data_IF_062055901220
#
_entry.id   IF_062055901220
#
_cell.length_a   1.000
_cell.length_b   1.000
_cell.length_c   1.000
_cell.angle_alpha   90.00
_cell.angle_beta   90.00
_cell.angle_gamma   90.00
#
_symmetry.space_group_name_H-M   'P 1'
#
loop_
_entity.id
_entity.type
_entity.pdbx_description
1 polymer ?
#
# COMPACT_ATOMS: atom_id res chain seq x y z
N UNK A 1 8.37 -3.42 -52.84
CA UNK A 1 8.96 -2.34 -52.11
C UNK A 1 8.91 -2.55 -50.45
N UNK A 2 9.58 -3.26 -49.67
CA UNK A 2 9.70 -3.37 -48.73
C UNK A 2 10.72 -2.33 -47.83
N UNK A 3 10.13 -1.62 -47.29
CA UNK A 3 11.00 -0.61 -46.74
C UNK A 3 11.16 -1.40 -45.12
N UNK A 4 12.77 -1.50 -45.00
CA UNK A 4 13.21 -1.54 -43.68
C UNK A 4 13.66 -0.44 -42.72
N UNK A 5 13.11 -0.61 -42.01
CA UNK A 5 13.31 0.01 -40.58
C UNK A 5 14.23 -0.19 -39.32
N UNK A 6 15.70 0.74 -39.60
CA UNK A 6 16.46 0.26 -38.74
C UNK A 6 16.32 0.23 -37.66
N UNK A 7 16.73 -0.57 -36.59
CA UNK A 7 17.11 -1.10 -35.11
C UNK A 7 17.77 -0.37 -34.23
N UNK A 8 17.98 0.64 -34.88
CA UNK A 8 19.06 1.50 -34.28
C UNK A 8 18.49 2.93 -33.33
N UNK A 9 17.02 2.93 -33.40
CA UNK A 9 16.07 4.05 -32.62
C UNK A 9 15.49 4.36 -31.79
N UNK A 10 15.78 2.38 -31.29
CA UNK A 10 14.89 1.64 -30.01
C UNK A 10 16.38 2.08 -29.19
N UNK A 11 17.22 1.92 -29.13
CA UNK A 11 18.08 2.08 -28.04
C UNK A 11 18.70 2.99 -27.69
N UNK A 12 18.86 4.27 -28.09
CA UNK A 12 19.15 5.31 -28.07
C UNK A 12 18.10 6.06 -26.52
N UNK A 13 17.03 5.51 -26.50
CA UNK A 13 16.08 5.53 -25.46
C UNK A 13 16.17 5.47 -24.24
N UNK A 14 16.70 4.18 -24.35
CA UNK A 14 17.24 3.30 -22.35
C UNK A 14 18.41 4.28 -22.08
N UNK A 15 19.61 4.94 -22.98
CA UNK A 15 20.89 5.40 -22.29
C UNK A 15 20.25 6.65 -21.89
N UNK A 16 19.45 7.51 -22.65
CA UNK A 16 18.98 9.09 -22.11
C UNK A 16 18.34 8.80 -20.18
N UNK A 17 17.55 7.95 -20.10
CA UNK A 17 16.83 7.48 -18.97
C UNK A 17 17.91 7.08 -17.93
N UNK A 18 19.01 6.28 -18.33
CA UNK A 18 20.37 5.90 -17.06
C UNK A 18 21.04 7.36 -16.80
N UNK A 19 21.29 7.72 -18.20
CA UNK A 19 22.28 9.16 -17.60
C UNK A 19 20.93 10.33 -16.91
N UNK A 20 19.54 11.03 -16.82
CA UNK A 20 19.19 11.42 -16.01
C UNK A 20 18.47 10.78 -14.68
N UNK A 21 18.86 9.53 -13.98
CA UNK A 21 19.07 8.61 -12.77
C UNK A 21 20.24 9.13 -11.81
N UNK A 22 21.37 9.15 -13.01
CA UNK A 22 22.69 9.36 -12.63
C UNK A 22 23.19 10.73 -11.94
N UNK A 23 22.33 11.68 -12.42
CA UNK A 23 22.33 13.23 -11.84
C UNK A 23 21.70 13.76 -10.40
N UNK A 24 20.43 13.36 -10.16
CA UNK A 24 19.33 13.06 -9.21
C UNK A 24 19.79 12.33 -8.55
N UNK A 25 20.75 11.31 -8.16
CA UNK A 25 21.61 10.91 -6.82
C UNK A 25 22.71 11.53 -6.09
N UNK A 26 22.97 12.34 -7.00
CA UNK A 26 24.39 13.29 -6.24
C UNK A 26 24.04 14.76 -5.29
N UNK A 27 22.66 14.75 -5.22
CA UNK A 27 21.92 16.33 -4.55
C UNK A 27 21.66 16.18 -3.18
N UNK A 28 21.74 15.22 -2.36
CA UNK A 28 21.07 15.00 -1.34
C UNK A 28 22.48 14.65 -0.48
N UNK A 29 23.02 15.67 0.20
CA UNK A 29 24.79 15.66 0.67
C UNK A 29 23.74 15.30 2.65
N UNK A 30 22.59 15.60 2.88
CA UNK A 30 21.79 15.02 4.15
C UNK A 30 22.01 13.75 4.09
N UNK A 31 22.36 12.62 2.94
CA UNK A 31 22.59 11.21 3.68
C UNK A 31 23.85 11.04 3.67
N UNK A 32 25.21 11.46 3.35
CA UNK A 32 26.40 10.98 4.14
C UNK A 32 26.36 11.88 5.86
N UNK A 33 25.78 12.27 6.05
CA UNK A 33 25.78 12.88 7.92
C UNK A 33 24.89 11.78 8.89
N UNK A 34 23.76 11.68 8.19
CA UNK A 34 22.72 10.41 8.44
C UNK A 34 23.76 8.96 8.57
N UNK A 35 24.73 8.78 7.36
CA UNK A 35 25.24 7.20 7.55
C UNK A 35 26.42 8.00 8.40
N UNK A 36 27.01 8.76 8.37
CA UNK A 36 28.37 9.06 9.22
C UNK A 36 27.72 8.87 10.84
N UNK A 37 26.83 8.89 11.28
CA UNK A 37 26.11 9.16 12.60
C UNK A 37 25.88 7.61 12.61
N UNK A 38 25.32 7.11 12.08
CA UNK A 38 24.93 5.23 11.97
C UNK A 38 26.07 4.97 12.41
N UNK A 39 26.82 5.41 11.30
CA UNK A 39 28.45 4.17 11.52
C UNK A 39 29.20 4.65 13.04
N UNK A 40 28.70 5.87 13.55
CA UNK A 40 29.29 6.15 15.11
C UNK A 40 28.41 5.46 16.07
N UNK A 41 27.40 5.32 15.87
CA UNK A 41 26.58 4.41 16.99
C UNK A 41 26.39 3.04 16.87
N UNK A 42 27.16 2.49 15.89
CA UNK A 42 27.18 1.23 16.00
C UNK A 42 28.47 0.74 16.01
N UNK A 43 29.81 1.91 15.93
CA UNK A 43 31.37 0.98 15.86
C UNK A 43 32.11 2.29 17.21
N UNK A 44 31.19 2.75 17.24
CA UNK A 44 31.70 4.27 18.68
C UNK A 44 31.61 4.08 20.20
N UNK A 45 31.89 2.66 20.80
CA UNK A 45 32.27 2.18 21.77
C UNK A 45 33.12 0.97 22.11
N UNK A 46 34.19 0.66 21.28
CA UNK A 46 34.97 -0.26 21.84
C UNK A 46 35.79 0.81 23.13
N UNK A 47 35.15 0.62 24.37
CA UNK A 47 36.26 1.09 25.26
C UNK A 47 37.85 0.65 25.16
N UNK A 48 38.96 1.41 24.56
CA UNK A 48 39.91 1.69 24.84
C UNK A 48 40.34 1.57 26.68
N UNK A 49 39.56 0.82 27.63
CA UNK A 49 40.30 0.89 28.79
C UNK A 49 41.61 1.62 28.68
N UNK A 50 42.00 2.33 29.64
CA UNK A 50 43.40 3.05 30.11
C UNK A 50 43.74 2.04 31.29
N UNK A 51 43.90 1.01 31.19
CA UNK A 51 44.19 0.50 32.60
C UNK A 51 45.56 0.18 32.50
N UNK A 52 46.47 0.51 33.75
CA UNK A 52 47.58 0.56 33.43
C UNK A 52 48.90 -0.43 33.23
N UNK A 53 49.52 0.34 32.43
CA UNK A 53 50.97 0.12 31.95
C UNK A 53 51.84 -0.45 32.77
N UNK A 54 51.43 -0.37 33.96
CA UNK A 54 52.53 -0.22 35.39
C UNK A 54 53.04 -1.36 35.70
N UNK A 55 52.78 -2.34 35.18
CA UNK A 55 53.14 -4.08 35.58
C UNK A 55 53.71 -5.06 34.69
N UNK A 56 54.20 -4.87 33.30
CA UNK A 56 54.77 -6.23 32.94
C UNK A 56 56.02 -5.98 33.04
N UNK A 57 56.56 -6.93 33.42
CA UNK A 57 57.82 -7.30 33.16
C UNK A 57 58.91 -7.38 31.56
N UNK A 58 59.81 -7.12 31.54
CA UNK A 58 60.48 -6.76 30.65
C UNK A 58 60.41 -8.23 29.24
N UNK A 59 60.10 -9.21 30.03
CA UNK A 59 60.06 -10.93 29.05
C UNK A 59 58.87 -10.69 27.95
N UNK A 60 57.30 -10.17 28.62
CA UNK A 60 56.18 -10.63 27.95
C UNK A 60 56.35 -9.05 27.36
N UNK A 61 56.53 -8.43 27.20
CA UNK A 61 56.83 -7.23 26.59
C UNK A 61 57.64 -7.62 24.78
N UNK A 62 58.30 -8.94 24.60
CA UNK A 62 58.31 -9.18 23.71
C UNK A 62 57.55 -10.38 22.82
N UNK A 63 56.47 -10.16 23.40
CA UNK A 63 55.55 -11.52 23.14
C UNK A 63 54.76 -10.41 22.32
N UNK A 64 54.22 -9.77 23.08
CA UNK A 64 53.08 -8.74 22.14
C UNK A 64 53.51 -7.69 21.24
N UNK A 65 54.35 -7.45 21.03
CA UNK A 65 55.20 -6.62 19.69
C UNK A 65 55.38 -7.62 18.63
N UNK A 66 55.09 -8.61 18.67
CA UNK A 66 55.27 -9.83 17.72
C UNK A 66 54.76 -10.21 16.89
N UNK A 67 52.97 -10.00 17.00
CA UNK A 67 52.05 -10.45 16.47
C UNK A 67 50.44 -9.12 15.88
N UNK A 68 51.60 -8.09 15.67
CA UNK A 68 50.44 -6.86 15.05
C UNK A 68 50.99 -7.24 13.58
N UNK A 69 50.36 -8.08 12.84
CA UNK A 69 49.47 -8.66 11.84
C UNK A 69 48.85 -7.19 11.11
N UNK A 70 49.17 -6.86 10.04
CA UNK A 70 47.89 -5.37 9.79
C UNK A 70 46.39 -6.49 9.41
N UNK A 71 45.76 -6.47 10.21
CA UNK A 71 44.22 -6.80 9.65
C UNK A 71 44.11 -5.85 8.47
N UNK A 72 43.99 -6.61 7.33
CA UNK A 72 43.41 -5.65 6.02
C UNK A 72 42.31 -5.10 6.38
N UNK A 73 42.28 -3.53 6.82
CA UNK A 73 40.96 -2.98 6.92
C UNK A 73 40.41 -3.07 5.44
N UNK A 74 39.44 -4.50 5.96
CA UNK A 74 38.34 -4.84 4.14
C UNK A 74 37.58 -3.42 4.27
N UNK A 75 37.85 -2.55 3.55
CA UNK A 75 36.95 -1.44 2.88
C UNK A 75 35.68 -2.20 2.84
N UNK A 76 34.47 -1.82 3.39
CA UNK A 76 32.96 -2.19 3.22
C UNK A 76 33.00 -2.31 1.58
N UNK A 77 32.26 -3.46 1.01
CA UNK A 77 32.15 -3.40 -0.41
C UNK A 77 30.92 -2.45 -0.56
N UNK A 78 31.44 -1.73 -2.09
CA UNK A 78 30.61 -0.51 -2.03
C UNK A 78 28.98 -0.67 -2.05
N UNK A 79 28.29 -0.24 -1.51
CA UNK A 79 27.10 -0.05 -0.87
C UNK A 79 26.63 0.16 -1.92
N UNK A 80 25.64 -1.24 -2.43
CA UNK A 80 25.25 -1.14 -3.83
C UNK A 80 23.68 -0.26 -4.47
N UNK A 81 23.97 0.62 -5.04
CA UNK A 81 23.20 1.76 -4.17
C UNK A 81 21.81 1.29 -4.44
N UNK A 82 20.52 1.57 -3.49
CA UNK A 82 19.15 1.11 -3.58
C UNK A 82 18.16 1.43 -4.66
N UNK A 83 18.07 0.19 -5.65
CA UNK A 83 17.22 1.01 -7.00
C UNK A 83 15.44 0.52 -6.58
N UNK A 84 14.76 1.91 -7.31
CA UNK A 84 13.90 2.45 -6.83
C UNK A 84 12.93 2.25 -8.87
N UNK A 85 13.09 1.32 -9.45
CA UNK A 85 12.51 1.17 -10.29
C UNK A 85 11.13 1.94 -10.85
N UNK A 86 10.82 2.80 -11.65
CA UNK A 86 9.38 3.12 -11.80
C UNK A 86 8.77 2.48 -12.23
N UNK A 87 8.80 1.43 -13.06
CA UNK A 87 7.98 0.11 -14.24
C UNK A 87 6.91 0.58 -13.81
N UNK A 88 6.38 1.48 -14.91
CA UNK A 88 4.75 1.33 -15.43
C UNK A 88 3.86 0.66 -15.53
N UNK A 89 4.66 -0.35 -16.41
CA UNK A 89 3.90 -1.61 -17.29
C UNK A 89 3.24 -2.07 -15.73
N UNK A 90 4.26 -2.55 -15.08
CA UNK A 90 3.61 -3.18 -13.53
C UNK A 90 2.81 -2.83 -12.74
N UNK A 91 2.67 -0.89 -12.69
CA UNK A 91 2.13 -0.90 -11.97
C UNK A 91 0.66 -0.50 -13.10
N UNK A 92 0.63 -0.54 -13.66
CA UNK A 92 -0.62 -0.74 -15.04
C UNK A 92 -1.23 -2.17 -15.14
N UNK A 93 -0.61 -3.02 -14.64
CA UNK A 93 -1.20 -4.08 -14.42
C UNK A 93 -1.81 -4.56 -13.26
N UNK A 94 -0.86 -3.86 -12.00
CA UNK A 94 -1.18 -3.76 -10.85
C UNK A 94 -2.78 -3.41 -11.23
N UNK A 95 -3.41 -2.09 -11.77
CA UNK A 95 -4.23 -1.62 -11.69
C UNK A 95 -5.40 -2.21 -11.97
N UNK A 96 -5.20 -2.77 -13.59
CA UNK A 96 -6.20 -3.64 -14.37
C UNK A 96 -6.53 -4.66 -13.25
N UNK A 97 -5.42 -4.99 -12.71
CA UNK A 97 -5.76 -6.25 -11.27
C UNK A 97 -6.95 -5.56 -10.63
N UNK A 98 -6.97 -4.82 -9.91
CA UNK A 98 -7.75 -3.94 -9.57
C UNK A 98 -8.96 -3.87 -10.13
N UNK A 99 -8.85 -3.28 -11.23
CA UNK A 99 -10.12 -2.68 -11.72
C UNK A 99 -10.91 -4.32 -12.42
N UNK A 100 -10.39 -5.40 -12.86
CA UNK A 100 -11.32 -6.50 -12.74
C UNK A 100 -11.88 -7.24 -11.86
N UNK A 101 -11.23 -7.03 -10.29
CA UNK A 101 -12.02 -7.36 -8.72
C UNK A 101 -12.80 -6.39 -8.78
N UNK A 102 -12.65 -5.04 -8.71
CA UNK A 102 -14.00 -3.89 -8.70
C UNK A 102 -15.07 -4.06 -9.69
N UNK A 103 -14.83 -5.01 -10.78
CA UNK A 103 -16.15 -4.75 -11.43
C UNK A 103 -16.64 -6.55 -11.22
N UNK A 104 -15.81 -7.71 -10.95
CA UNK A 104 -16.06 -8.96 -9.89
C UNK A 104 -17.32 -8.17 -9.15
N UNK A 105 -16.48 -7.22 -8.12
CA UNK A 105 -17.56 -6.99 -6.63
C UNK A 105 -18.82 -6.52 -6.93
N UNK A 106 -19.27 -5.86 -7.87
CA UNK A 106 -20.02 -4.48 -8.13
C UNK A 106 -20.86 -5.74 -9.31
N UNK A 107 -20.33 -6.39 -9.60
CA UNK A 107 -21.40 -7.86 -10.51
C UNK A 107 -21.96 -8.58 -9.51
N UNK A 108 -21.21 -9.01 -8.56
CA UNK A 108 -22.06 -10.00 -7.22
C UNK A 108 -22.70 -9.31 -6.14
N UNK A 109 -22.76 -8.02 -6.20
CA UNK A 109 -23.30 -7.32 -5.39
C UNK A 109 -24.78 -7.18 -6.44
N UNK A 110 -24.59 -6.45 -7.62
CA UNK A 110 -25.80 -6.29 -8.74
C UNK A 110 -26.88 -8.09 -8.63
N UNK A 111 -26.63 -8.99 -8.70
CA UNK A 111 -26.86 -10.47 -8.63
C UNK A 111 -27.18 -10.69 -6.85
N UNK A 112 -26.76 -10.35 -6.44
CA UNK A 112 -27.34 -10.45 -5.03
C UNK A 112 -27.78 -9.61 -4.66
N UNK A 113 -28.10 -8.78 -5.34
CA UNK A 113 -29.23 -7.69 -4.82
C UNK A 113 -31.10 -8.38 -4.92
N UNK A 114 -30.77 -8.85 -6.05
CA UNK A 114 -32.12 -9.56 -6.46
C UNK A 114 -31.98 -10.91 -5.74
N UNK A 115 -31.49 -11.39 -5.30
CA UNK A 115 -31.70 -12.97 -4.76
C UNK A 115 -31.59 -12.39 -3.00
N UNK A 116 -31.95 -10.96 -2.39
CA UNK A 116 -31.79 -10.73 -1.13
C UNK A 116 -33.04 -11.38 -0.72
N UNK A 117 -32.91 -11.82 0.71
CA UNK A 117 -34.09 -12.50 1.33
C UNK A 117 -34.50 -11.28 2.60
N UNK A 118 -35.83 -11.54 2.14
CA UNK A 118 -37.09 -9.96 2.71
C UNK A 118 -36.66 -10.50 4.39
N UNK A 119 -36.65 -11.24 4.99
CA UNK A 119 -36.55 -11.89 6.76
C UNK A 119 -36.27 -10.91 7.13
N UNK A 120 -36.59 -11.23 8.54
CA UNK A 120 -36.17 -9.82 9.40
C UNK A 120 -34.46 -9.82 9.35
N UNK A 121 -34.21 -9.33 10.00
CA UNK A 121 -32.66 -8.95 10.30
C UNK A 121 -32.45 -10.10 11.25
N UNK A 122 -31.08 -10.14 11.29
CA UNK A 122 -30.24 -11.45 12.18
C UNK A 122 -30.36 -10.86 13.67
N UNK A 123 -29.95 -11.37 14.74
CA UNK A 123 -30.06 -11.05 16.12
C UNK A 123 -28.59 -10.44 15.94
N UNK A 124 -28.15 -9.29 16.44
CA UNK A 124 -26.71 -8.67 16.15
C UNK A 124 -26.84 -7.87 17.97
N UNK A 125 -25.73 -8.73 19.00
CA UNK A 125 -26.04 -8.09 19.81
C UNK A 125 -25.71 -6.41 20.37
N UNK A 126 -24.61 -6.40 19.35
CA UNK A 126 -24.50 -4.72 19.22
C UNK A 126 -25.21 -4.03 18.51
N UNK A 127 -25.78 -4.53 17.52
CA UNK A 127 -26.85 -3.54 16.78
C UNK A 127 -28.16 -3.25 17.12
N UNK A 128 -28.65 -4.33 18.31
CA UNK A 128 -29.90 -4.35 19.25
C UNK A 128 -29.76 -3.55 20.31
N UNK A 129 -28.60 -2.72 20.72
CA UNK A 129 -28.50 -1.71 21.25
C UNK A 129 -28.31 -0.58 21.29
N UNK A 130 -28.01 -0.20 19.82
CA UNK A 130 -27.67 1.03 19.30
C UNK A 130 -29.06 1.22 18.82
N UNK A 131 -29.37 2.45 18.95
CA UNK A 131 -30.47 3.87 18.42
C UNK A 131 -30.19 3.80 17.00
N UNK A 132 -30.98 3.55 15.87
CA UNK A 132 -30.73 3.92 14.54
C UNK A 132 -30.71 5.76 14.56
N UNK A 133 -29.89 5.87 13.40
CA UNK A 133 -29.56 7.06 13.22
C UNK A 133 -29.31 7.63 12.02
N UNK A 134 -30.29 7.77 10.99
CA UNK A 134 -29.94 7.86 9.25
C UNK A 134 -28.99 9.05 8.69
N UNK A 135 -28.56 10.02 9.67
CA UNK A 135 -27.63 10.74 9.65
C UNK A 135 -25.78 10.36 9.90
N UNK A 136 -25.76 9.69 10.53
CA UNK A 136 -24.51 8.49 10.55
C UNK A 136 -24.01 7.98 9.80
N UNK A 137 -25.02 7.19 8.55
CA UNK A 137 -24.26 7.39 7.16
C UNK A 137 -24.09 8.27 6.46
N UNK A 138 -24.63 9.44 6.19
CA UNK A 138 -23.99 10.83 5.49
C UNK A 138 -22.03 11.24 5.85
N UNK A 139 -22.70 11.04 7.67
CA UNK A 139 -21.29 11.56 8.14
C UNK A 139 -20.24 10.41 7.84
N UNK A 140 -20.26 9.36 7.80
CA UNK A 140 -19.37 8.40 7.58
C UNK A 140 -19.19 8.04 6.14
N UNK A 141 -19.91 8.54 5.07
CA UNK A 141 -19.61 8.70 3.25
C UNK A 141 -18.55 10.13 3.32
N UNK A 142 -18.93 11.06 4.12
CA UNK A 142 -18.10 12.08 3.72
C UNK A 142 -16.50 11.91 4.76
N UNK A 143 -16.37 11.51 5.92
CA UNK A 143 -15.27 10.62 6.51
C UNK A 143 -14.68 10.57 5.43
N UNK A 144 -15.28 8.98 4.58
CA UNK A 144 -14.28 8.18 3.94
C UNK A 144 -13.88 9.25 2.72
N UNK A 145 -15.03 10.07 2.03
CA UNK A 145 -14.21 10.68 1.62
C UNK A 145 -13.09 11.42 1.40
N UNK A 146 -12.87 12.11 2.86
CA UNK A 146 -11.83 12.97 2.99
C UNK A 146 -10.73 12.02 3.50
N UNK A 147 -10.53 10.73 3.80
CA UNK A 147 -9.17 10.51 3.94
C UNK A 147 -9.17 9.62 2.97
N UNK A 148 -9.94 9.25 2.13
CA UNK A 148 -9.36 8.90 0.09
C UNK A 148 -8.73 9.78 -0.30
N UNK A 149 -9.10 10.87 -0.35
CA UNK A 149 -8.55 12.12 -1.24
C UNK A 149 -7.47 12.30 -0.33
N UNK A 150 -7.28 12.50 0.74
CA UNK A 150 -6.00 12.25 1.69
C UNK A 150 -5.07 11.47 1.17
N UNK A 151 -5.71 10.15 0.93
CA UNK A 151 -4.75 9.00 0.42
C UNK A 151 -4.04 9.41 -0.84
N UNK A 152 -5.38 9.56 -1.83
CA UNK A 152 -4.66 9.74 -3.24
C UNK A 152 -3.93 11.20 -3.70
N UNK A 153 -3.97 12.34 -2.44
CA UNK A 153 -2.98 12.95 -2.35
C UNK A 153 -1.32 12.78 -2.01
N UNK A 154 -1.66 11.56 -0.74
CA UNK A 154 -0.50 11.65 -0.65
C UNK A 154 0.58 10.60 -1.69
N UNK A 155 -0.67 9.65 -2.38
CA UNK A 155 -0.05 8.76 -3.40
C UNK A 155 0.61 9.76 -4.43
N UNK A 156 -0.08 10.56 -4.91
CA UNK A 156 0.43 11.83 -5.84
C UNK A 156 1.48 12.84 -5.87
N UNK A 157 1.65 12.62 -4.34
CA UNK A 157 2.75 13.67 -3.88
C UNK A 157 4.31 12.92 -3.39
N UNK A 158 4.42 11.35 -3.16
CA UNK A 158 5.09 10.11 -2.73
C UNK A 158 6.19 10.66 -4.10
N UNK A 159 7.20 10.98 -3.78
CA UNK A 159 8.53 10.72 -4.72
C UNK A 159 8.65 9.06 -5.67
N UNK A 160 8.44 7.81 -4.91
CA UNK A 160 8.09 7.03 -5.54
C UNK A 160 6.98 6.38 -5.86
N UNK A 161 5.99 7.06 -6.16
CA UNK A 161 4.31 7.19 -6.22
C UNK A 161 4.04 5.90 -7.10
N UNK A 162 5.10 5.72 -8.10
CA UNK A 162 4.70 4.68 -9.14
C UNK A 162 4.89 3.03 -8.44
N UNK A 163 6.06 2.81 -7.45
CA UNK A 163 5.55 1.85 -6.56
C UNK A 163 4.45 1.52 -5.53
N UNK A 164 4.30 2.75 -4.58
CA UNK A 164 3.65 3.23 -3.38
C UNK A 164 2.21 2.91 -4.56
N UNK A 165 1.69 3.34 -5.87
CA UNK A 165 0.27 2.87 -6.10
C UNK A 165 -0.02 1.57 -6.27
N UNK A 166 1.11 1.19 -7.05
CA UNK A 166 1.25 -0.64 -7.35
C UNK A 166 0.90 -1.36 -6.63
N UNK A 167 1.39 -0.99 -5.40
CA UNK A 167 0.99 -1.88 -3.76
C UNK A 167 -0.45 -1.75 -3.21
N UNK A 168 -0.39 -0.25 -3.47
CA UNK A 168 -1.77 -0.24 -3.18
C UNK A 168 -3.33 -0.69 -4.11
N UNK A 169 -3.05 -0.37 -5.14
CA UNK A 169 -3.87 -1.15 -6.12
C UNK A 169 -3.77 -3.04 -6.30
N UNK A 170 -2.79 -3.53 -5.75
CA UNK A 170 -2.35 -4.94 -5.23
C UNK A 170 -3.34 -4.89 -4.38
N UNK A 171 -3.54 -4.59 -3.75
CA UNK A 171 -3.40 -4.95 -2.07
C UNK A 171 -5.44 -4.47 -2.26
N UNK A 172 -5.86 -2.85 -2.86
CA UNK A 172 -6.88 -3.36 -2.63
C UNK A 172 -7.66 -3.83 -3.96
N UNK A 173 -6.88 -4.28 -5.06
CA UNK A 173 -7.47 -5.49 -5.83
C UNK A 173 -8.08 -6.90 -5.14
N UNK A 174 -6.97 -7.34 -4.45
CA UNK A 174 -6.89 -8.29 -3.57
C UNK A 174 -8.07 -8.55 -2.62
N UNK A 175 -8.51 -7.25 -1.97
CA UNK A 175 -9.52 -7.22 -1.18
C UNK A 175 -10.63 -7.00 -1.25
N UNK A 176 -11.04 -6.78 -2.70
CA UNK A 176 -12.02 -6.31 -3.80
C UNK A 176 -12.60 -7.98 -4.11
N UNK A 177 -11.57 -8.62 -4.51
CA UNK A 177 -11.47 -10.00 -5.07
C UNK A 177 -12.27 -11.27 -4.08
N UNK A 178 -11.76 -10.80 -2.27
CA UNK A 178 -11.93 -11.73 -1.01
C UNK A 178 -13.63 -11.43 -1.19
N UNK A 179 -14.41 -10.16 -0.87
CA UNK A 179 -15.22 -9.18 -1.26
C UNK A 179 -16.45 -9.80 -1.77
N UNK A 180 -16.07 -10.08 -3.16
CA UNK A 180 -17.10 -10.62 -4.01
C UNK A 180 -17.23 -11.74 -3.68
N UNK A 181 -15.92 -12.70 -3.67
CA UNK A 181 -16.11 -14.29 -3.32
C UNK A 181 -17.30 -14.15 -1.73
N UNK A 182 -16.77 -13.66 -0.66
CA UNK A 182 -17.84 -13.62 0.55
C UNK A 182 -19.00 -13.35 0.51
N UNK A 183 -19.87 -12.28 -0.53
CA UNK A 183 -20.89 -12.33 -0.67
C UNK A 183 -21.71 -12.57 -1.97
N UNK A 184 -20.40 -13.12 -2.34
CA UNK A 184 -21.40 -14.23 -3.70
C UNK A 184 -21.77 -15.67 -3.10
N UNK A 185 -20.94 -16.04 -2.14
CA UNK A 185 -21.17 -17.64 -1.06
C UNK A 185 -22.00 -17.19 0.00
N UNK A 186 -22.74 -16.28 0.22
CA UNK A 186 -23.51 -16.11 1.62
C UNK A 186 -24.17 -14.47 1.33
N UNK A 187 -25.47 -14.93 1.18
CA UNK A 187 -26.49 -13.60 1.13
C UNK A 187 -27.49 -13.34 2.16
N UNK A 188 -27.22 -12.77 3.14
CA UNK A 188 -27.89 -11.96 4.13
C UNK A 188 -29.19 -10.59 4.33
N UNK A 189 -29.81 -10.69 4.63
CA UNK A 189 -31.00 -9.94 4.80
C UNK A 189 -30.60 -8.49 5.27
N UNK A 190 -31.13 -7.61 5.15
CA UNK A 190 -30.71 -6.18 5.64
C UNK A 190 -30.22 -6.07 7.02
N UNK A 191 -29.20 -5.16 7.66
CA UNK A 191 -29.14 -5.02 9.01
C UNK A 191 -30.11 -4.11 9.39
N UNK A 192 -31.33 -3.38 8.67
CA UNK A 192 -31.89 -2.08 9.01
C UNK A 192 -33.17 -2.98 7.65
N UNK A 193 -34.59 -3.04 8.26
CA UNK A 193 -35.50 -3.19 7.71
C UNK A 193 -36.12 -1.53 7.22
N UNK A 194 -35.53 -0.82 7.37
CA UNK A 194 -35.82 0.90 7.11
C UNK A 194 -35.27 1.51 6.05
N UNK A 195 -33.70 0.54 5.38
CA UNK A 195 -32.88 1.04 4.94
C UNK A 195 -33.67 0.72 3.48
N UNK A 196 -33.70 2.09 2.54
CA UNK A 196 -34.37 2.34 1.24
C UNK A 196 -33.35 1.60 0.74
N UNK A 197 -33.82 0.24 0.02
CA UNK A 197 -32.86 -0.60 -1.23
C UNK A 197 -33.49 0.02 -2.35
N UNK A 198 -33.15 -0.05 -3.75
CA UNK A 198 -33.40 0.05 -5.02
C UNK A 198 -34.92 -1.26 -5.36
N UNK A 199 -35.68 -1.06 -6.00
CA UNK A 199 -37.10 -1.94 -5.95
C UNK A 199 -35.88 -3.34 -6.56
N UNK A 200 -36.55 -4.39 -6.38
CA UNK A 200 -36.30 -5.98 -7.08
C UNK A 200 -36.69 -5.64 -8.36
N UNK A 201 -35.59 -6.17 -9.93
CA UNK A 201 -36.81 -6.36 -11.03
C UNK A 201 -37.71 -7.46 -11.46
N UNK A 202 -37.31 -8.27 -10.16
CA UNK A 202 -38.39 -9.40 -10.16
C UNK A 202 -40.00 -8.74 -9.56
N UNK A 203 -39.94 -7.78 -8.80
CA UNK A 203 -41.27 -7.25 -8.10
C UNK A 203 -41.86 -6.57 -9.33
N UNK A 204 -40.99 -5.80 -10.02
CA UNK A 204 -41.70 -5.67 -11.57
C UNK A 204 -41.97 -6.72 -12.91
N UNK A 205 -41.94 -7.37 -12.28
CA UNK A 205 -42.12 -8.84 -13.46
C UNK A 205 -40.81 -8.78 -14.82
N UNK A 206 -39.62 -8.05 -14.31
CA UNK A 206 -38.61 -8.12 -15.02
C UNK A 206 -37.48 -9.35 -14.98
N UNK A 207 -36.98 -10.06 -15.85
CA UNK A 207 -36.23 -10.91 -15.17
C UNK A 207 -34.66 -10.52 -15.45
N UNK A 208 -34.07 -10.65 -14.82
CA UNK A 208 -32.48 -10.23 -14.88
C UNK A 208 -31.68 -10.56 -15.70
N UNK A 209 -31.43 -9.77 -17.07
CA UNK A 209 -30.74 -9.83 -18.32
C UNK A 209 -29.41 -9.13 -17.71
N UNK A 210 -28.15 -9.72 -18.54
CA UNK A 210 -27.10 -9.14 -18.67
C UNK A 210 -26.57 -7.79 -18.89
N UNK A 211 -27.56 -7.54 -19.82
CA UNK A 211 -27.74 -6.16 -20.35
C UNK A 211 -28.47 -5.34 -18.84
N UNK A 212 -28.91 -5.60 -18.25
CA UNK A 212 -29.19 -5.09 -17.12
C UNK A 212 -28.33 -5.13 -15.73
N UNK A 213 -27.70 -6.08 -15.34
CA UNK A 213 -26.58 -6.47 -14.81
C UNK A 213 -25.50 -5.18 -14.92
N UNK A 214 -25.13 -5.33 -16.68
CA UNK A 214 -24.23 -4.38 -16.84
C UNK A 214 -24.34 -2.60 -16.66
N UNK A 215 -25.86 -2.10 -16.72
CA UNK A 215 -26.28 -0.89 -16.43
C UNK A 215 -26.36 -0.92 -15.25
N UNK A 216 -25.94 -1.92 -14.23
CA UNK A 216 -26.09 -1.59 -12.66
C UNK A 216 -24.33 -1.48 -12.10
N UNK A 217 -24.08 -1.98 -13.15
CA UNK A 217 -22.55 -1.88 -13.01
C UNK A 217 -21.77 -0.78 -12.90
N UNK A 218 -22.22 -0.11 -14.41
CA UNK A 218 -21.91 1.18 -14.97
C UNK A 218 -22.52 2.27 -13.72
N UNK A 219 -23.49 2.01 -13.51
CA UNK A 219 -24.63 3.04 -12.47
C UNK A 219 -23.47 3.09 -11.15
N UNK A 220 -23.05 1.92 -10.18
CA UNK A 220 -22.35 1.44 -9.24
C UNK A 220 -21.30 2.18 -9.37
N UNK A 221 -20.50 1.94 -10.57
CA UNK A 221 -19.16 2.58 -10.92
C UNK A 221 -18.81 3.85 -11.15
N UNK A 222 -20.07 4.36 -11.64
CA UNK A 222 -20.24 6.16 -12.00
C UNK A 222 -20.27 6.74 -10.35
N UNK A 223 -21.16 6.33 -9.50
CA UNK A 223 -21.06 6.61 -8.25
C UNK A 223 -20.01 6.56 -7.20
N UNK A 224 -19.25 5.70 -7.51
CA UNK A 224 -17.85 5.12 -6.81
C UNK A 224 -18.79 4.26 -5.22
N UNK A 225 -19.43 3.74 -5.57
CA UNK A 225 -20.01 3.19 -4.69
C UNK A 225 -20.70 3.63 -3.21
N UNK A 226 -20.68 4.74 -3.73
CA UNK A 226 -21.14 5.88 -2.15
C UNK A 226 -22.72 6.04 -2.40
N UNK A 227 -22.98 6.33 -1.17
CA UNK A 227 -24.67 6.32 -1.16
C UNK A 227 -25.56 7.83 -2.15
N UNK A 228 -24.27 9.43 -1.41
CA UNK A 228 -24.81 10.37 -1.60
C UNK A 228 -24.64 10.26 -2.80
N UNK A 229 -23.79 9.78 -3.59
CA UNK A 229 -23.55 10.57 -4.80
C UNK A 229 -24.89 9.86 -5.88
N UNK A 230 -25.53 8.32 -5.42
CA UNK A 230 -26.27 7.63 -5.67
C UNK A 230 -27.80 7.74 -5.46
N UNK A 231 -28.62 7.78 -6.50
CA UNK A 231 -30.36 8.05 -5.95
C UNK A 231 -30.54 6.75 -5.74
N UNK A 232 -30.05 5.21 -6.13
CA UNK A 232 -30.21 4.17 -5.54
C UNK A 232 -29.52 3.59 -5.19
N UNK A 233 -29.27 2.87 -3.75
CA UNK A 233 -28.73 1.93 -3.23
C UNK A 233 -28.73 0.46 -3.58
N UNK A 234 -27.86 -0.43 -3.95
CA UNK A 234 -27.85 -1.76 -3.90
C UNK A 234 -27.51 -2.45 -2.76
N UNK A 235 -28.73 -3.24 -2.35
CA UNK A 235 -28.28 -3.68 -0.93
C UNK A 235 -27.74 -5.07 -1.21
N UNK A 236 -27.49 -5.53 -0.01
CA UNK A 236 -26.62 -7.30 -0.01
C UNK A 236 -25.43 -7.84 0.02
N UNK A 237 -24.94 -6.30 0.41
CA UNK A 237 -23.35 -6.49 0.92
C UNK A 237 -23.47 -6.35 2.66
N UNK A 238 -23.52 -7.58 3.39
CA UNK A 238 -23.94 -7.40 4.52
C UNK A 238 -22.68 -8.48 5.56
N UNK A 239 -21.26 -8.82 4.65
CA UNK A 239 -20.41 -10.13 4.97
C UNK A 239 -19.32 -9.55 5.29
N UNK A 240 -18.98 -8.25 4.30
CA UNK A 240 -17.53 -7.69 4.37
C UNK A 240 -17.91 -6.65 3.72
N UNK A 241 -17.80 -5.49 4.92
CA UNK A 241 -18.05 -4.10 4.75
C UNK A 241 -17.26 -3.37 4.11
N UNK A 242 -17.63 -2.58 3.06
CA UNK A 242 -16.82 -2.03 1.82
C UNK A 242 -16.32 -0.41 3.01
N UNK A 243 -16.88 0.27 3.04
CA UNK A 243 -17.04 0.88 4.31
C UNK A 243 -15.85 1.22 5.40
N UNK A 244 -15.69 0.00 6.22
CA UNK A 244 -14.79 -0.25 7.07
C UNK A 244 -13.21 -0.72 6.41
N UNK A 245 -13.68 -1.80 5.29
CA UNK A 245 -12.17 -1.84 4.42
C UNK A 245 -11.74 -0.62 4.00
N UNK A 246 -12.55 0.41 3.43
CA UNK A 246 -11.82 1.30 2.73
C UNK A 246 -10.96 2.28 3.70
N UNK A 247 -11.93 2.60 4.59
CA UNK A 247 -11.18 3.45 6.61
C UNK A 247 -10.17 3.17 6.61
N UNK A 248 -10.29 1.48 7.23
CA UNK A 248 -8.84 1.44 7.06
C UNK A 248 -7.73 0.85 6.62
N UNK A 249 -7.99 0.53 5.52
CA UNK A 249 -6.65 0.82 4.15
C UNK A 249 -6.19 2.32 4.17
N UNK A 250 -7.11 2.93 4.07
CA UNK A 250 -6.55 4.73 3.67
C UNK A 250 -6.18 4.70 5.26
N UNK A 251 -5.94 4.90 6.59
CA UNK A 251 -5.24 4.66 7.57
C UNK A 251 -3.86 4.07 7.97
N UNK A 252 -4.08 2.45 7.42
CA UNK A 252 -2.92 2.13 7.21
C UNK A 252 -1.67 2.61 6.20
N UNK A 253 -2.25 2.84 4.69
CA UNK A 253 -1.39 3.34 3.87
C UNK A 253 -1.02 4.87 4.31
N UNK A 254 -1.70 6.09 4.95
CA UNK A 254 -1.07 7.28 5.41
C UNK A 254 -0.12 6.98 6.94
N UNK A 255 -0.46 6.17 7.09
CA UNK A 255 0.19 5.26 8.65
C UNK A 255 2.12 4.92 8.10
N UNK A 256 1.85 3.79 7.06
CA UNK A 256 2.82 3.70 6.27
C UNK A 256 3.63 4.48 5.29
N UNK A 257 3.41 5.25 4.77
CA UNK A 257 3.83 5.94 3.76
C UNK A 257 4.11 7.38 4.17
N UNK A 258 4.05 7.68 5.59
CA UNK A 258 3.99 9.38 6.12
C UNK A 258 4.94 8.85 7.23
N UNK A 259 5.73 10.21 7.27
CA UNK A 259 6.92 10.13 8.20
C UNK A 259 6.38 10.02 9.48
N UNK A 260 7.29 8.70 10.67
CA UNK A 260 6.56 8.86 11.83
C UNK A 260 6.43 9.81 12.94
N UNK A 261 7.27 11.17 12.66
CA UNK A 261 7.43 12.21 13.51
C UNK A 261 6.24 12.87 13.29
N UNK A 262 5.17 12.60 12.65
CA UNK A 262 3.95 13.25 12.36
C UNK A 262 2.72 12.09 13.62
N UNK A 263 3.06 12.14 14.12
CA UNK A 263 2.26 11.24 15.34
C UNK A 263 1.06 11.61 15.64
N UNK A 264 0.88 13.19 15.75
CA UNK A 264 -0.62 13.83 16.10
C UNK A 264 -1.21 13.58 14.96
N UNK A 265 -1.27 13.68 13.32
CA UNK A 265 -1.85 13.47 12.37
C UNK A 265 -2.32 12.03 12.07
N UNK A 266 -1.26 11.17 12.33
CA UNK A 266 -1.41 9.68 12.32
C UNK A 266 -2.54 9.28 13.62
N UNK A 267 -2.64 9.74 14.06
CA UNK A 267 -4.04 10.21 15.59
C UNK A 267 -4.98 9.97 14.98
N UNK A 268 -4.75 11.32 14.33
CA UNK A 268 -6.19 12.13 14.12
C UNK A 268 -6.69 11.53 12.84
N UNK A 269 -5.95 10.50 11.96
CA UNK A 269 -6.42 9.81 10.74
C UNK A 269 -7.10 8.61 11.51
N UNK A 270 -5.84 7.98 12.37
CA UNK A 270 -7.04 6.75 13.17
C UNK A 270 -7.90 7.02 13.69
N UNK A 271 -8.22 8.51 14.43
CA UNK A 271 -9.53 8.57 15.20
C UNK A 271 -10.84 9.03 14.08
N UNK A 272 -10.35 9.79 12.83
CA UNK A 272 -11.31 9.42 11.90
C UNK A 272 -11.67 7.82 11.43
N UNK A 273 -10.94 7.24 11.06
CA UNK A 273 -11.45 5.74 10.42
C UNK A 273 -11.95 4.92 11.79
N UNK A 274 -12.12 5.20 13.35
CA UNK A 274 -12.56 5.11 13.86
C UNK A 274 -14.09 5.78 13.87
N UNK A 275 -14.40 7.11 13.80
CA UNK A 275 -15.41 7.73 13.64
C UNK A 275 -16.16 7.47 12.69
N UNK A 276 -15.89 7.00 11.89
CA UNK A 276 -16.19 6.16 10.17
C UNK A 276 -17.39 5.19 10.52
N UNK A 277 -16.46 4.36 11.60
CA UNK A 277 -16.77 2.92 11.28
C UNK A 277 -17.97 2.99 12.59
N UNK A 278 -17.96 3.84 13.73
CA UNK A 278 -18.91 4.22 14.62
C UNK A 278 -20.06 4.11 13.98
N UNK A 279 -20.15 5.50 13.26
CA UNK A 279 -21.41 5.95 12.47
C UNK A 279 -22.03 5.25 11.30
N UNK A 280 -21.10 4.12 11.12
CA UNK A 280 -21.63 3.25 9.49
C UNK A 280 -22.25 2.06 10.97
N UNK A 281 -21.81 1.54 12.33
CA UNK A 281 -22.77 1.38 13.09
C UNK A 281 -23.56 2.06 13.55
N UNK A 282 -23.85 3.27 14.28
CA UNK A 282 -25.15 3.88 14.25
C UNK A 282 -26.34 3.96 13.08
N UNK A 283 -25.53 3.87 11.78
CA UNK A 283 -26.78 4.10 10.65
C UNK A 283 -26.73 2.72 10.47
N UNK A 284 -26.90 1.65 11.77
CA UNK A 284 -27.53 0.22 11.14
C UNK A 284 -26.85 -0.49 9.56
N UNK A 285 -26.33 0.36 8.95
CA UNK A 285 -25.43 0.13 7.53
C UNK A 285 -25.16 -1.32 7.20
N UNK A 286 -24.70 -2.17 8.54
CA UNK A 286 -24.01 -3.43 8.72
C UNK A 286 -23.91 -4.35 9.71
N UNK A 287 -23.74 -5.12 9.78
CA UNK A 287 -23.83 -6.22 10.78
C UNK A 287 -22.33 -5.88 11.57
N UNK A 288 -22.65 -6.29 13.37
CA UNK A 288 -20.66 -5.72 13.65
C UNK A 288 -19.93 -6.92 13.27
N UNK A 289 -20.46 -8.11 12.98
CA UNK A 289 -19.49 -9.08 12.19
C UNK A 289 -18.70 -8.92 10.79
N UNK A 290 -19.76 -7.94 10.11
CA UNK A 290 -19.19 -7.37 8.84
C UNK A 290 -17.86 -6.23 8.69
N UNK A 291 -18.07 -5.58 10.18
CA UNK A 291 -17.39 -4.49 10.26
C UNK A 291 -15.91 -5.08 11.02
N UNK A 292 -16.19 -6.50 11.74
CA UNK A 292 -14.92 -7.10 11.94
C UNK A 292 -14.29 -7.93 11.17
N UNK A 293 -15.07 -8.57 9.84
CA UNK A 293 -14.10 -9.19 9.39
C UNK A 293 -13.52 -8.16 8.20
N UNK A 294 -13.89 -7.61 7.98
CA UNK A 294 -13.08 -6.12 6.88
C UNK A 294 -12.15 -5.31 7.92
N UNK A 295 -11.81 -5.53 9.03
CA UNK A 295 -11.02 -4.88 9.65
C UNK A 295 -10.09 -5.69 9.63
N UNK A 296 -10.19 -7.30 9.92
CA UNK A 296 -9.19 -8.19 10.14
C UNK A 296 -8.75 -9.15 8.81
N UNK A 297 -9.57 -8.99 7.83
CA UNK A 297 -8.48 -9.16 6.36
C UNK A 297 -7.92 -7.60 5.93
N UNK A 298 -8.21 -6.83 6.05
CA UNK A 298 -7.32 -5.79 5.66
C UNK A 298 -6.39 -5.33 6.23
N UNK A 299 -6.46 -5.33 7.28
CA UNK A 299 -4.93 -5.38 8.30
C UNK A 299 -4.12 -6.33 8.20
N UNK A 300 -4.50 -7.63 8.28
CA UNK A 300 -3.68 -8.83 7.99
C UNK A 300 -3.39 -8.84 6.65
N UNK A 301 -3.84 -8.79 5.49
CA UNK A 301 -3.65 -8.81 3.88
C UNK A 301 -2.51 -7.51 4.17
N UNK A 302 -2.55 -6.36 4.62
CA UNK A 302 -1.81 -5.13 4.42
C UNK A 302 -0.56 -5.60 4.91
N UNK A 303 -0.36 -5.89 6.20
CA UNK A 303 0.83 -6.20 6.97
C UNK A 303 1.90 -7.17 6.25
N UNK A 304 0.82 -8.12 5.91
CA UNK A 304 1.52 -9.73 4.87
C UNK A 304 1.71 -9.23 4.28
N UNK A 305 1.34 -8.25 3.17
CA UNK A 305 1.79 -7.99 2.01
C UNK A 305 3.33 -7.21 2.64
N UNK A 306 3.15 -6.17 3.03
CA UNK A 306 4.38 -5.27 3.41
C UNK A 306 5.46 -6.48 3.84
N UNK A 307 5.57 -7.38 4.62
CA UNK A 307 6.00 -8.26 5.25
C UNK A 307 7.03 -8.99 4.28
N UNK A 308 6.38 -9.62 3.42
CA UNK A 308 6.79 -10.27 2.63
C UNK A 308 7.70 -9.07 1.13
N UNK A 309 6.84 -8.14 1.24
CA UNK A 309 7.61 -6.81 0.33
C UNK A 309 9.16 -6.57 0.72
N UNK A 310 9.44 -6.70 2.44
CA UNK A 310 10.68 -5.71 3.12
C UNK A 310 11.56 -6.68 3.08
N UNK A 311 10.98 -7.94 2.85
CA UNK A 311 12.13 -9.22 3.05
C UNK A 311 12.50 -9.89 1.89
N UNK A 312 13.89 -9.58 1.08
CA UNK A 312 14.02 -10.67 0.27
C UNK A 312 14.10 -12.06 0.06
N UNK A 313 14.42 -12.58 1.43
CA UNK A 313 13.98 -13.88 1.44
C UNK A 313 12.33 -14.42 1.00
N UNK A 314 11.58 -13.44 1.63
CA UNK A 314 10.43 -13.96 1.81
C UNK A 314 9.87 -13.67 0.12
N UNK A 315 10.79 -12.61 -0.45
CA UNK A 315 9.87 -12.86 -2.63
C UNK A 315 10.20 -13.44 -3.24
N UNK A 316 11.52 -13.94 -2.89
CA UNK A 316 12.44 -15.28 -3.66
C UNK A 316 11.52 -16.77 -3.49
N UNK A 317 12.09 -17.35 -4.49
CA UNK A 317 11.41 -18.72 -4.18
C UNK A 317 12.42 -19.79 -3.54
N UNK A 318 12.04 -20.51 -3.00
CA UNK A 318 12.58 -21.37 -2.01
C UNK A 318 13.48 -22.36 -2.29
N UNK A 319 13.13 -22.17 -3.97
CA UNK A 319 14.33 -23.04 -4.66
C UNK A 319 15.85 -22.09 -4.98
N UNK A 320 15.59 -20.84 -5.05
CA UNK A 320 16.70 -19.81 -5.45
C UNK A 320 17.68 -19.82 -3.88
N UNK A 321 17.17 -20.26 -3.02
CA UNK A 321 17.38 -19.56 -1.87
C UNK A 321 18.39 -20.61 -1.58
N UNK A 322 18.54 -22.19 -2.02
CA UNK A 322 19.40 -23.02 -1.82
C UNK A 322 18.45 -23.62 -0.52
N UNK A 323 19.09 -25.33 -0.56
CA UNK A 323 18.30 -26.13 0.41
C UNK A 323 18.49 -26.09 1.81
N UNK A 324 18.97 -25.09 2.15
CA UNK A 324 19.14 -24.38 4.24
C UNK A 324 18.34 -23.62 4.03
N UNK A 325 17.81 -22.92 3.35
CA UNK A 325 16.38 -21.81 3.60
C UNK A 325 15.17 -21.84 3.16
N UNK A 326 15.15 -23.23 2.71
CA UNK A 326 13.89 -23.73 2.19
C UNK A 326 12.13 -23.64 2.76
N UNK A 327 12.14 -22.60 4.09
CA UNK A 327 11.15 -22.60 4.91
C UNK A 327 10.17 -21.75 4.36
N UNK A 328 10.28 -20.60 2.95
CA UNK A 328 9.36 -19.82 3.30
C UNK A 328 7.94 -20.49 2.73
N UNK A 329 6.89 -20.47 3.73
CA UNK A 329 6.06 -21.06 3.34
C UNK A 329 4.79 -20.17 2.78
N UNK A 330 5.20 -19.04 2.24
CA UNK A 330 4.22 -17.80 1.94
C UNK A 330 4.25 -18.30 0.34
N UNK A 331 4.68 -18.56 -0.13
CA UNK A 331 5.17 -19.30 -1.42
C UNK A 331 3.92 -20.29 -1.78
N UNK A 332 2.80 -20.57 -0.89
CA UNK A 332 1.55 -21.93 -1.09
C UNK A 332 0.55 -20.37 -0.65
N UNK A 333 0.86 -19.23 -0.76
CA UNK A 333 -0.84 -18.37 -0.52
C UNK A 333 -0.52 -17.99 -2.26
N UNK A 334 -1.76 -18.09 -3.02
CA UNK A 334 -2.39 -18.25 -4.31
C UNK A 334 -1.55 -16.61 -5.32
N UNK A 335 -1.56 -15.67 -4.24
CA UNK A 335 -1.24 -14.80 -5.06
C UNK A 335 0.16 -14.36 -4.89
N UNK A 336 1.01 -15.22 -4.13
CA UNK A 336 2.71 -14.70 -3.59
C UNK A 336 3.21 -14.50 -5.05
N UNK A 337 2.95 -15.19 -6.29
CA UNK A 337 3.88 -15.29 -7.15
C UNK A 337 3.54 -13.88 -8.13
N UNK A 338 2.48 -13.38 -7.67
CA UNK A 338 1.93 -11.44 -8.53
C UNK A 338 2.59 -10.74 -7.86
N UNK A 339 2.57 -11.07 -6.68
CA UNK A 339 3.08 -10.09 -5.26
C UNK A 339 4.82 -10.23 -5.96
N UNK A 340 5.70 -11.23 -5.95
CA UNK A 340 6.96 -11.88 -6.34
C UNK A 340 7.25 -11.15 -7.71
N UNK A 341 6.40 -11.15 -8.44
CA UNK A 341 6.32 -10.53 -9.75
C UNK A 341 6.54 -8.76 -9.72
N UNK A 342 5.70 -8.53 -9.12
CA UNK A 342 5.76 -6.76 -9.05
C UNK A 342 6.85 -6.44 -7.92
N UNK A 343 7.42 -6.93 -6.80
CA UNK A 343 8.37 -6.10 -6.02
C UNK A 343 9.78 -7.03 -6.10
N UNK A 344 9.71 -7.50 -7.53
CA UNK A 344 11.45 -8.58 -7.77
C UNK A 344 12.18 -7.38 -8.09
N UNK A 345 12.39 -6.19 -8.49
CA UNK A 345 13.16 -5.07 -8.87
C UNK A 345 13.30 -4.26 -7.80
N UNK A 346 12.55 -4.26 -7.06
CA UNK A 346 12.16 -2.92 -5.91
C UNK A 346 12.82 -3.72 -4.52
N UNK A 347 14.37 -3.06 -3.94
CA UNK A 347 14.79 -2.84 -2.94
C UNK A 347 13.88 -3.75 -1.84
N UNK A 348 14.69 -4.43 -1.46
CA UNK A 348 14.41 -4.65 0.11
C UNK A 348 13.98 -4.05 1.40
N UNK A 349 12.93 -3.50 1.78
CA UNK A 349 13.20 -2.67 2.76
C UNK A 349 11.56 -1.56 2.94
N UNK A 350 11.88 -0.65 3.91
CA UNK A 350 10.78 0.04 4.17
C UNK A 350 11.05 1.26 2.62
N UNK A 351 10.07 1.93 2.12
CA UNK A 351 10.60 2.90 1.23
C UNK A 351 10.95 4.36 1.95
N UNK A 352 11.82 5.01 1.20
CA UNK A 352 11.78 6.63 2.38
C UNK A 352 10.72 7.16 2.22
N UNK A 353 10.31 8.13 3.28
CA UNK A 353 9.09 8.74 2.67
C UNK A 353 9.66 10.33 2.29
N UNK A 354 9.45 10.10 1.12
CA UNK A 354 10.28 11.82 0.31
C UNK A 354 9.39 12.31 -0.24
N UNK A 355 8.72 13.20 -0.31
CA UNK A 355 7.61 13.61 -1.12
C UNK A 355 8.23 15.04 -2.12
N UNK A 356 7.71 14.61 -3.10
CA UNK A 356 7.88 15.46 -4.61
C UNK A 356 7.02 16.32 -5.43
N UNK A 357 6.35 17.02 -5.75
CA UNK A 357 5.42 17.79 -6.74
C UNK A 357 5.64 17.28 -7.74
N UNK A 358 4.54 16.55 -8.45
CA UNK A 358 4.85 15.67 -9.63
C UNK A 358 5.08 16.89 -10.87
N UNK A 359 4.48 18.04 -10.80
CA UNK A 359 4.42 19.11 -12.32
C UNK A 359 5.42 20.42 -11.73
N UNK A 360 5.94 19.92 -10.75
CA UNK A 360 7.09 21.62 -10.62
C UNK A 360 8.24 20.76 -11.17
N UNK A 361 9.17 20.19 -11.92
CA UNK A 361 10.27 20.68 -12.29
C UNK A 361 10.05 21.92 -13.57
N UNK A 362 9.81 22.97 -14.02
CA UNK A 362 10.18 23.79 -14.89
C UNK A 362 11.93 23.71 -15.05
N UNK A 363 12.24 23.64 -16.02
CA UNK A 363 13.73 23.28 -16.56
C UNK A 363 14.42 24.96 -16.49
N UNK A 364 14.11 25.56 -16.14
CA UNK A 364 14.55 26.92 -15.95
C UNK A 364 14.88 26.94 -14.58
N UNK A 365 14.51 26.25 -13.50
CA UNK A 365 14.82 26.19 -12.09
C UNK A 365 15.63 25.68 -11.88
N UNK A 366 16.18 24.42 -12.76
CA UNK A 366 17.68 23.91 -12.71
C UNK A 366 18.68 24.99 -13.43
N UNK A 367 18.36 25.49 -14.30
CA UNK A 367 19.42 26.61 -14.81
C UNK A 367 19.75 27.94 -13.49
N UNK A 368 18.80 28.15 -12.96
CA UNK A 368 18.81 29.30 -11.66
C UNK A 368 19.78 28.45 -10.50
N UNK A 369 19.39 27.36 -10.57
CA UNK A 369 20.36 27.01 -9.52
C UNK A 369 21.69 26.44 -9.81
N UNK A 370 22.46 26.48 -11.48
CA UNK A 370 23.28 25.69 -11.73
C UNK A 370 23.69 27.40 -11.59
N UNK A 371 23.51 28.23 -11.64
CA UNK A 371 24.09 29.39 -11.65
C UNK A 371 24.43 30.11 -10.37
N UNK A 372 23.67 29.32 -8.90
CA UNK A 372 23.66 30.22 -7.74
C UNK A 372 25.16 29.42 -7.63
N UNK A 373 25.59 28.46 -7.99
CA UNK A 373 26.22 27.14 -7.48
C UNK A 373 27.97 27.61 -8.30
N UNK A 374 27.89 27.85 -8.99
CA UNK A 374 29.19 28.93 -9.71
C UNK A 374 29.44 29.94 -9.32
N UNK A 375 28.55 30.54 -8.84
CA UNK A 375 28.87 32.21 -8.48
C UNK A 375 29.63 32.16 -6.54
N UNK A 376 29.59 30.94 -6.43
CA UNK A 376 29.78 30.75 -4.89
C UNK A 376 31.12 30.31 -4.88
N UNK A 377 31.81 29.66 -5.76
CA UNK A 377 33.29 29.10 -5.92
C UNK A 377 34.07 30.35 -6.54
N UNK A 378 33.86 31.26 -6.43
CA UNK A 378 34.55 32.60 -6.51
C UNK A 378 35.28 33.66 -5.22
#
# INVERSE_FOLDING_TARGET
MATSIKMSDVMNGEEDEEEEEEEDCCYYSEDEEYCRNLLRDHYGNGYVGESSMDALTPRESNYYQRSSIPIPIQTPPPTRRKKYPKEMRKTLGAFLFMIANFIATTTSLSIIHEQRPLYDPLPDTILDRIHYQKWALDVSEIILQIMTFSTIALLLFHKYRMIVMRRMFFILGLLYGYRAITMFVTILPAANPSYHCAPKLVDSGRVLTVREVIKRVLKILSGFGLSINGKHVYCGDYIYSGHTMIAVLCYLIIAEYTDRRWYLFHYLVWLLAVTAIVMLMLARGHYSIDVIIAYYITTRLFWLYHSIAYFDSLKRSSQALGPDRSFNRFEKIWWWRLLSYFERNVHSGPLPNIYSLPFLRPKWMLGLYRRVSTSSSH
#
